data_IF_894806532944
#
_entry.id   IF_894806532944
#
_cell.length_a   1.000
_cell.length_b   1.000
_cell.length_c   1.000
_cell.angle_alpha   90.00
_cell.angle_beta   90.00
_cell.angle_gamma   90.00
#
_symmetry.space_group_name_H-M   'P 1'
#
loop_
_entity.id
_entity.type
_entity.pdbx_description
1 polymer ?
#
# COMPACT_ATOMS: atom_id res chain seq x y z
N UNK A 1 -80.36 -26.72 -37.86
CA UNK A 1 -79.19 -26.13 -37.12
C UNK A 1 -79.05 -26.17 -35.43
N UNK A 2 -77.56 -26.87 -35.08
CA UNK A 2 -77.44 -26.57 -33.72
C UNK A 2 -77.90 -27.00 -32.36
N UNK A 3 -77.67 -28.32 -31.91
CA UNK A 3 -76.70 -28.50 -31.10
C UNK A 3 -77.22 -28.40 -29.76
N UNK A 4 -77.75 -29.65 -28.80
CA UNK A 4 -77.68 -29.62 -27.46
C UNK A 4 -76.20 -29.46 -27.17
N UNK A 5 -76.49 -29.06 -25.79
CA UNK A 5 -75.77 -29.58 -24.16
C UNK A 5 -75.98 -29.25 -23.39
N UNK A 6 -76.19 -30.66 -22.57
CA UNK A 6 -77.04 -30.82 -21.38
C UNK A 6 -76.21 -31.07 -20.38
N UNK A 7 -76.56 -30.95 -18.56
CA UNK A 7 -76.63 -30.93 -17.72
C UNK A 7 -75.16 -31.10 -17.02
N UNK A 8 -75.12 -30.68 -15.50
CA UNK A 8 -75.15 -31.15 -14.70
C UNK A 8 -73.48 -31.38 -13.88
N UNK A 9 -73.40 -31.17 -12.54
CA UNK A 9 -74.30 -31.66 -11.34
C UNK A 9 -73.32 -30.86 -10.05
N UNK A 10 -74.07 -30.84 -9.37
CA UNK A 10 -73.45 -30.90 -7.61
C UNK A 10 -72.46 -30.89 -6.96
N UNK A 11 -72.39 -29.89 -6.05
CA UNK A 11 -72.11 -30.53 -4.47
C UNK A 11 -71.03 -28.85 -4.02
N UNK A 12 -71.47 -28.82 -2.89
CA UNK A 12 -71.86 -29.97 -1.47
C UNK A 12 -72.46 -28.73 -0.48
N UNK A 13 -73.29 -28.99 0.36
CA UNK A 13 -73.57 -29.74 1.40
C UNK A 13 -72.66 -28.74 2.49
N UNK A 14 -72.96 -27.91 3.45
CA UNK A 14 -72.74 -28.26 5.15
C UNK A 14 -73.07 -26.92 5.88
N UNK A 15 -74.12 -26.91 6.29
CA UNK A 15 -74.42 -27.36 8.24
C UNK A 15 -73.82 -26.04 9.22
N UNK A 16 -75.31 -25.84 9.61
CA UNK A 16 -75.19 -25.38 10.89
C UNK A 16 -74.23 -24.95 11.99
N UNK A 17 -74.79 -24.09 12.66
CA UNK A 17 -74.65 -23.44 13.89
C UNK A 17 -74.15 -24.20 15.11
N UNK A 18 -73.57 -23.35 16.07
CA UNK A 18 -73.59 -23.64 17.36
C UNK A 18 -72.09 -24.01 17.87
N UNK A 19 -71.51 -23.51 18.31
CA UNK A 19 -70.44 -23.40 19.64
C UNK A 19 -69.28 -23.93 19.52
N UNK A 20 -68.14 -23.46 20.01
CA UNK A 20 -67.05 -23.68 20.48
C UNK A 20 -66.00 -23.56 19.08
N UNK A 21 -65.39 -22.86 18.87
CA UNK A 21 -64.08 -23.19 18.07
C UNK A 21 -63.05 -21.71 18.35
N UNK A 22 -62.14 -22.34 19.54
CA UNK A 22 -60.96 -21.77 19.91
C UNK A 22 -60.77 -20.37 19.04
N UNK A 23 -60.51 -19.23 19.73
CA UNK A 23 -59.42 -18.29 19.59
C UNK A 23 -57.97 -19.06 19.42
N UNK A 24 -57.66 -19.14 18.02
CA UNK A 24 -56.77 -19.63 18.07
C UNK A 24 -55.56 -18.53 18.25
N UNK A 25 -54.94 -18.15 19.64
CA UNK A 25 -53.85 -17.47 19.40
C UNK A 25 -52.81 -18.29 19.28
N UNK A 26 -53.00 -17.99 18.39
CA UNK A 26 -51.32 -18.04 17.03
C UNK A 26 -50.54 -17.43 18.07
N UNK A 27 -49.91 -18.64 18.81
CA UNK A 27 -48.54 -18.43 19.85
C UNK A 27 -47.41 -17.86 18.87
N UNK A 28 -47.19 -16.94 17.69
CA UNK A 28 -46.34 -17.04 17.51
C UNK A 28 -45.11 -16.64 18.46
N UNK A 29 -44.32 -18.32 17.82
CA UNK A 29 -43.13 -18.30 18.91
C UNK A 29 -41.67 -17.23 18.24
N UNK A 30 -41.23 -16.34 19.18
CA UNK A 30 -40.97 -14.99 18.34
C UNK A 30 -39.61 -15.89 18.89
N UNK A 31 -39.07 -16.43 17.21
CA UNK A 31 -37.84 -16.76 17.72
C UNK A 31 -36.47 -15.32 17.37
N UNK A 32 -36.20 -14.88 18.08
CA UNK A 32 -35.35 -13.67 17.98
C UNK A 32 -33.75 -14.48 18.41
N UNK A 33 -32.94 -14.11 17.44
CA UNK A 33 -31.32 -14.09 17.99
C UNK A 33 -30.59 -13.60 17.65
N UNK A 34 -29.61 -13.17 18.85
CA UNK A 34 -28.84 -11.99 18.78
C UNK A 34 -27.22 -12.50 18.40
N UNK A 35 -26.61 -12.30 17.17
CA UNK A 35 -25.23 -12.59 16.85
C UNK A 35 -23.98 -11.49 17.31
N UNK A 36 -22.98 -11.83 17.92
CA UNK A 36 -22.15 -11.18 17.87
C UNK A 36 -20.79 -11.33 16.81
N UNK A 37 -20.39 -10.80 15.78
CA UNK A 37 -19.63 -11.01 14.65
C UNK A 37 -18.25 -10.35 15.34
N UNK A 38 -16.99 -10.88 15.82
CA UNK A 38 -15.84 -10.72 16.03
C UNK A 38 -15.06 -10.47 14.76
N UNK A 39 -14.00 -9.32 14.40
CA UNK A 39 -13.19 -9.39 13.26
C UNK A 39 -11.68 -9.05 13.92
N UNK A 40 -10.76 -9.78 13.58
CA UNK A 40 -9.07 -9.32 14.06
C UNK A 40 -8.74 -8.93 12.69
N UNK A 41 -7.91 -8.03 13.44
CA UNK A 41 -7.01 -7.15 12.47
C UNK A 41 -5.58 -7.84 12.34
N UNK A 42 -5.23 -7.60 11.23
CA UNK A 42 -3.58 -8.73 11.11
C UNK A 42 -2.53 -7.53 11.58
N UNK A 43 -1.24 -7.84 12.42
CA UNK A 43 -0.28 -7.27 12.60
C UNK A 43 0.32 -6.88 10.93
N UNK A 44 0.71 -4.95 11.55
CA UNK A 44 1.77 -4.86 10.16
C UNK A 44 3.20 -5.07 10.98
N UNK A 45 3.96 -5.72 9.79
CA UNK A 45 5.35 -5.93 9.57
C UNK A 45 6.06 -4.45 8.69
N UNK A 46 7.28 -4.17 9.41
CA UNK A 46 8.14 -3.52 9.10
C UNK A 46 8.51 -3.47 7.19
N UNK A 47 8.73 -2.27 6.34
CA UNK A 47 9.53 -2.55 4.93
C UNK A 47 10.91 -3.02 5.16
N UNK A 48 11.05 -3.92 4.50
CA UNK A 48 13.25 -4.04 4.52
C UNK A 48 13.48 -3.19 3.25
N UNK A 49 14.41 -2.25 3.38
CA UNK A 49 14.91 -1.87 2.56
C UNK A 49 16.37 -1.79 2.14
N UNK A 50 17.09 -1.64 1.35
CA UNK A 50 18.32 -1.57 0.93
C UNK A 50 18.73 -0.32 0.68
N UNK A 51 20.08 -0.53 1.15
CA UNK A 51 20.57 0.62 0.65
C UNK A 51 20.02 1.56 -0.53
N UNK A 52 20.56 2.89 -1.12
CA UNK A 52 19.58 3.15 -2.35
C UNK A 52 21.24 3.76 -2.73
N UNK A 53 21.43 3.33 -4.23
CA UNK A 53 22.45 2.88 -4.82
C UNK A 53 22.57 4.05 -6.40
N UNK A 54 23.65 4.58 -6.55
CA UNK A 54 23.70 5.78 -7.90
C UNK A 54 23.68 4.97 -8.76
N UNK A 55 22.81 4.72 -9.49
CA UNK A 55 22.52 3.74 -11.07
C UNK A 55 22.88 4.54 -12.61
N UNK A 56 22.55 5.85 -12.18
CA UNK A 56 22.38 6.71 -13.65
C UNK A 56 22.42 7.74 -13.49
N UNK A 57 22.72 8.91 -14.33
CA UNK A 57 23.50 10.08 -14.06
C UNK A 57 24.61 10.23 -13.77
N UNK A 58 25.26 11.48 -14.30
CA UNK A 58 26.92 11.83 -14.15
C UNK A 58 26.51 12.51 -12.75
N UNK A 59 27.36 11.98 -11.78
CA UNK A 59 27.46 12.88 -10.93
C UNK A 59 28.77 13.11 -10.61
N UNK A 60 29.08 14.59 -11.25
CA UNK A 60 30.17 15.04 -11.39
C UNK A 60 29.91 16.46 -10.26
N UNK A 61 30.29 16.87 -9.78
CA UNK A 61 30.42 18.60 -9.00
C UNK A 61 29.16 19.35 -9.64
N UNK A 62 28.58 19.54 -8.99
CA UNK A 62 26.63 20.54 -9.31
C UNK A 62 25.89 19.41 -10.48
N UNK A 63 26.18 18.05 -10.47
CA UNK A 63 25.61 17.35 -11.22
C UNK A 63 24.57 16.42 -9.97
N UNK A 64 23.55 16.19 -10.61
CA UNK A 64 22.57 15.01 -10.42
C UNK A 64 22.41 14.10 -10.85
N UNK A 65 21.63 12.70 -9.87
CA UNK A 65 21.96 11.60 -10.43
C UNK A 65 20.86 10.62 -10.02
N UNK A 66 20.19 9.61 -10.71
CA UNK A 66 19.22 9.02 -10.06
C UNK A 66 19.78 7.74 -8.97
N UNK A 67 19.15 7.62 -7.53
CA UNK A 67 19.31 6.15 -6.87
C UNK A 67 18.18 5.09 -7.25
N UNK A 68 18.59 3.60 -7.48
CA UNK A 68 17.63 2.67 -6.88
C UNK A 68 17.76 2.29 -5.58
N UNK A 69 16.30 1.78 -5.32
CA UNK A 69 16.53 1.79 -3.65
C UNK A 69 15.31 0.13 -4.08
N UNK A 70 16.07 -0.40 -3.50
CA UNK A 70 15.00 -2.11 -3.16
C UNK A 70 14.52 -2.14 -2.14
N UNK A 71 12.99 -2.47 -2.08
CA UNK A 71 12.19 -2.07 -0.75
C UNK A 71 11.32 -3.53 -0.62
N UNK A 72 11.48 -4.54 0.14
CA UNK A 72 10.70 -5.96 0.35
C UNK A 72 9.53 -5.05 1.23
N UNK A 73 8.24 -5.46 0.58
CA UNK A 73 6.87 -5.60 1.59
C UNK A 73 6.79 -7.08 2.16
N UNK A 74 7.14 -7.46 3.37
CA UNK A 74 6.81 -8.73 3.98
C UNK A 74 5.30 -8.94 4.42
N UNK A 75 4.59 -7.96 4.21
CA UNK A 75 2.64 -8.01 4.63
C UNK A 75 2.32 -8.47 3.42
N UNK A 76 1.39 -9.31 3.52
CA UNK A 76 0.50 -10.07 2.98
C UNK A 76 -0.81 -8.56 2.17
N UNK A 77 -0.67 -7.83 2.29
CA UNK A 77 -1.39 -6.90 1.40
C UNK A 77 -0.60 -5.68 0.95
N UNK A 78 -0.83 -4.77 -0.44
CA UNK A 78 -0.09 -4.29 -0.75
C UNK A 78 0.14 -2.96 0.12
N UNK A 79 1.09 -1.98 -0.50
CA UNK A 79 1.52 -1.04 0.47
C UNK A 79 1.76 0.15 -0.54
N UNK A 80 1.52 1.17 -0.25
CA UNK A 80 2.54 2.03 -1.02
C UNK A 80 3.24 3.39 -0.08
N UNK A 81 4.68 3.05 -0.48
CA UNK A 81 5.38 4.15 0.12
C UNK A 81 5.41 5.56 -0.15
N UNK A 82 5.47 6.46 0.54
CA UNK A 82 4.86 8.00 0.50
C UNK A 82 6.20 8.49 0.77
N UNK A 83 7.64 8.31 1.58
CA UNK A 83 9.08 8.72 1.72
C UNK A 83 9.90 8.17 1.76
N UNK A 84 10.73 8.68 1.33
CA UNK A 84 12.56 8.21 1.51
C UNK A 84 13.38 9.10 2.39
N UNK A 85 13.74 8.90 3.47
CA UNK A 85 14.58 9.79 4.11
C UNK A 85 15.71 9.69 4.43
N UNK A 86 16.79 9.74 4.12
CA UNK A 86 18.36 9.76 4.31
C UNK A 86 19.00 10.55 5.46
N UNK A 87 19.19 10.31 6.67
CA UNK A 87 20.05 10.63 7.69
C UNK A 87 21.45 11.28 7.28
N UNK A 88 21.75 12.48 6.97
CA UNK A 88 23.14 13.17 7.00
C UNK A 88 23.74 12.30 8.00
N UNK A 89 23.62 12.11 9.05
CA UNK A 89 24.59 11.65 9.86
C UNK A 89 24.94 10.08 9.43
N UNK A 90 24.42 9.52 8.90
CA UNK A 90 24.80 8.26 8.15
C UNK A 90 25.67 8.17 7.27
N UNK A 91 25.68 9.50 6.67
CA UNK A 91 27.21 9.81 5.44
C UNK A 91 26.67 8.87 4.51
N UNK A 92 27.00 9.22 3.38
CA UNK A 92 27.36 8.82 2.12
C UNK A 92 28.67 7.90 1.99
N UNK A 93 28.62 6.52 1.67
CA UNK A 93 29.75 5.39 1.79
C UNK A 93 30.16 5.89 0.51
N UNK A 94 31.42 5.99 0.10
CA UNK A 94 31.77 5.52 -1.11
C UNK A 94 32.48 4.47 -1.21
N UNK A 95 32.39 3.27 -2.85
CA UNK A 95 33.34 2.26 -2.49
C UNK A 95 34.91 2.49 -2.76
N UNK A 96 35.45 4.13 -2.92
CA UNK A 96 36.71 4.12 -2.99
C UNK A 96 37.05 5.04 -1.61
N UNK A 97 37.88 4.36 -1.16
CA UNK A 97 38.52 3.97 0.82
C UNK A 97 39.17 5.48 0.53
N UNK A 98 39.29 6.01 -0.71
CA UNK A 98 40.39 7.61 -0.33
C UNK A 98 39.16 9.06 -0.35
N UNK A 99 37.77 8.47 -1.19
CA UNK A 99 36.88 9.39 -1.47
C UNK A 99 36.49 9.57 0.37
N UNK A 100 36.91 10.46 0.87
CA UNK A 100 36.49 10.35 2.72
C UNK A 100 35.52 11.34 2.57
N UNK A 101 35.50 12.74 1.49
CA UNK A 101 34.33 13.86 0.91
C UNK A 101 33.48 13.63 -0.01
N UNK A 102 32.58 12.68 -0.16
CA UNK A 102 31.62 12.38 -1.27
C UNK A 102 31.34 13.60 -1.75
N UNK A 103 30.77 14.76 -0.87
CA UNK A 103 30.11 15.81 -1.62
C UNK A 103 28.97 15.20 -1.74
N UNK A 104 28.23 14.01 -1.69
CA UNK A 104 26.62 13.54 -2.25
C UNK A 104 25.82 13.60 -1.35
N UNK A 105 24.46 14.32 -1.56
CA UNK A 105 23.77 14.33 -0.65
C UNK A 105 22.26 13.85 -1.86
N UNK A 106 21.03 13.31 -0.74
CA UNK A 106 20.32 12.81 -1.12
C UNK A 106 18.61 13.41 -1.15
N UNK A 107 17.94 13.65 -1.84
CA UNK A 107 16.66 14.52 -1.48
C UNK A 107 15.84 14.77 -2.70
N UNK A 108 15.08 16.15 -1.82
CA UNK A 108 14.56 17.40 -3.47
C UNK A 108 15.09 18.04 -3.60
N UNK A 109 15.97 18.32 -4.55
CA UNK A 109 16.92 19.53 -4.80
C UNK A 109 16.21 20.89 -5.58
N UNK A 110 14.53 20.71 -5.68
CA UNK A 110 14.29 21.78 -6.42
C UNK A 110 14.51 23.17 -5.65
N UNK A 111 14.66 23.56 -4.86
CA UNK A 111 15.16 24.56 -3.61
C UNK A 111 16.92 24.87 -3.64
N UNK A 112 17.84 23.69 -3.55
CA UNK A 112 18.98 23.60 -2.92
C UNK A 112 19.96 22.71 -2.98
N UNK A 113 21.09 22.44 -3.50
CA UNK A 113 22.27 21.63 -3.78
C UNK A 113 22.27 20.53 -2.62
N UNK A 114 21.80 20.72 -1.35
CA UNK A 114 21.89 19.74 -0.08
C UNK A 114 20.35 19.31 -0.02
N UNK A 115 19.60 19.44 -0.82
CA UNK A 115 18.47 19.20 -0.90
C UNK A 115 17.26 19.30 0.12
N UNK A 116 16.21 18.46 0.31
CA UNK A 116 14.99 18.36 1.72
C UNK A 116 15.52 17.86 2.71
N UNK A 117 16.63 17.98 3.36
CA UNK A 117 17.02 17.55 4.19
C UNK A 117 17.04 16.01 4.53
N UNK A 118 17.19 15.43 2.90
CA UNK A 118 17.29 14.13 3.50
C UNK A 118 16.25 13.08 2.81
N UNK A 119 14.92 14.08 2.39
CA UNK A 119 13.74 13.90 2.53
C UNK A 119 13.62 14.07 1.08
N UNK A 120 12.79 12.62 0.25
CA UNK A 120 11.79 12.70 -0.83
C UNK A 120 10.19 12.22 -0.22
N UNK A 121 9.51 13.20 -0.69
CA UNK A 121 7.93 12.90 0.00
C UNK A 121 6.88 13.01 -1.22
N UNK A 122 5.74 12.65 -1.21
CA UNK A 122 4.69 12.48 -2.20
C UNK A 122 5.16 11.71 -3.54
N UNK A 123 5.94 10.43 -3.10
CA UNK A 123 5.72 9.30 -3.50
C UNK A 123 4.58 8.60 -3.80
N UNK A 124 4.45 7.67 -4.83
CA UNK A 124 3.54 6.67 -5.09
C UNK A 124 4.03 5.23 -5.58
N UNK A 125 5.10 4.78 -5.11
CA UNK A 125 5.59 3.81 -5.25
C UNK A 125 4.94 2.43 -4.49
N UNK A 126 4.39 1.87 -5.39
CA UNK A 126 3.28 0.71 -4.35
C UNK A 126 3.97 -0.75 -4.68
N UNK A 127 3.47 -1.66 -3.84
CA UNK A 127 4.35 -2.42 -3.88
C UNK A 127 3.10 -3.39 -3.16
N UNK A 128 2.84 -4.68 -4.23
CA UNK A 128 1.65 -6.04 -3.70
C UNK A 128 2.50 -6.71 -2.08
N UNK A 129 1.11 -7.34 -1.98
CA UNK A 129 1.73 -8.25 -0.73
C UNK A 129 3.10 -9.01 -1.01
N UNK A 130 4.14 -9.57 -0.33
CA UNK A 130 5.11 -10.35 0.03
C UNK A 130 6.12 -10.05 -1.59
N UNK A 131 5.79 -8.52 -2.10
CA UNK A 131 6.78 -8.56 -3.05
C UNK A 131 8.23 -7.84 -2.79
N UNK A 132 9.22 -7.80 -3.53
CA UNK A 132 10.10 -7.11 -3.14
C UNK A 132 10.64 -6.36 -5.18
N UNK A 133 10.52 -5.09 -4.92
CA UNK A 133 10.68 -4.45 -6.00
C UNK A 133 12.20 -3.55 -5.64
N UNK A 134 12.69 -2.75 -7.04
CA UNK A 134 13.67 -1.66 -7.29
C UNK A 134 13.09 -0.73 -7.57
N UNK A 135 13.07 0.47 -6.95
CA UNK A 135 12.26 1.41 -7.72
C UNK A 135 13.49 2.63 -8.07
N UNK A 136 13.76 3.27 -8.93
CA UNK A 136 14.35 4.15 -9.68
C UNK A 136 13.60 5.52 -9.16
N UNK A 137 14.80 6.17 -8.28
CA UNK A 137 14.28 7.62 -7.67
C UNK A 137 15.04 8.44 -8.85
N UNK A 138 14.61 9.41 -9.48
CA UNK A 138 14.81 10.07 -10.37
C UNK A 138 15.77 11.29 -9.62
N UNK A 139 16.79 11.92 -10.30
CA UNK A 139 17.44 13.34 -9.40
C UNK A 139 17.22 13.08 -7.80
N UNK A 140 17.36 11.93 -7.76
CA UNK A 140 17.95 11.83 -6.22
C UNK A 140 18.62 11.98 -5.77
N UNK A 141 19.75 12.29 -6.30
CA UNK A 141 20.92 12.79 -5.83
C UNK A 141 21.81 13.65 -6.32
N UNK A 142 22.59 14.19 -5.48
CA UNK A 142 23.38 15.75 -5.85
C UNK A 142 24.68 15.84 -5.37
N UNK A 143 25.33 16.02 -6.50
CA UNK A 143 27.04 16.14 -5.68
C UNK A 143 27.59 17.40 -5.99
N UNK A 144 27.91 17.89 -4.92
CA UNK A 144 28.04 19.27 -4.68
C UNK A 144 29.74 19.76 -5.39
N UNK A 145 30.14 21.00 -4.89
CA UNK A 145 31.69 21.08 -5.07
C UNK A 145 32.63 20.98 -4.07
N UNK A 146 31.98 20.59 -2.93
CA UNK A 146 32.86 20.28 -1.59
C UNK A 146 33.35 18.64 -2.07
N UNK A 147 33.00 17.61 -2.77
CA UNK A 147 33.50 16.34 -3.50
C UNK A 147 35.03 16.79 -3.45
N UNK A 148 35.82 15.86 -2.88
CA UNK A 148 37.06 15.27 -3.40
C UNK A 148 37.40 14.79 -4.91
N UNK A 149 38.60 15.06 -4.94
CA UNK A 149 39.20 14.50 -7.00
C UNK A 149 39.04 13.08 -6.81
N UNK A 150 39.41 12.62 -5.46
CA UNK A 150 39.50 11.02 -5.27
C UNK A 150 38.41 10.08 -5.36
N UNK A 151 37.51 10.89 -5.15
CA UNK A 151 35.65 10.07 -5.66
C UNK A 151 35.70 10.25 -6.68
N UNK A 152 36.52 10.47 -7.95
CA UNK A 152 36.11 10.24 -9.48
C UNK A 152 36.02 8.92 -9.63
N UNK A 153 34.61 8.63 -10.55
CA UNK A 153 34.51 6.82 -10.58
C UNK A 153 34.69 6.05 -9.57
N UNK A 154 33.94 6.87 -8.24
CA UNK A 154 33.22 6.10 -6.94
C UNK A 154 32.29 5.83 -7.09
N UNK A 155 31.96 4.79 -6.89
CA UNK A 155 30.19 4.01 -6.76
C UNK A 155 29.80 4.49 -5.49
N UNK A 156 28.84 5.25 -5.38
CA UNK A 156 27.80 5.46 -3.53
C UNK A 156 26.83 4.79 -3.38
N UNK A 157 26.97 4.48 -2.14
CA UNK A 157 25.78 3.86 -1.19
C UNK A 157 24.87 4.74 -0.29
N UNK A 158 24.01 5.42 -0.02
CA UNK A 158 23.31 6.00 0.90
C UNK A 158 22.04 4.86 1.80
N UNK A 159 22.30 4.91 3.16
CA UNK A 159 21.28 4.50 4.14
C UNK A 159 19.98 4.76 3.85
N UNK A 160 18.75 5.04 3.44
CA UNK A 160 17.77 4.96 3.85
C UNK A 160 16.34 4.25 4.06
N UNK A 161 15.95 5.49 5.20
CA UNK A 161 14.67 4.32 5.57
C UNK A 161 13.35 4.78 4.84
N UNK A 162 12.27 4.14 5.20
CA UNK A 162 10.91 4.08 4.05
C UNK A 162 10.01 4.69 4.93
N UNK A 163 9.05 5.35 4.87
CA UNK A 163 7.90 4.88 5.03
C UNK A 163 6.15 4.84 3.90
N UNK A 164 5.57 4.10 4.52
CA UNK A 164 4.54 3.87 3.60
C UNK A 164 3.02 3.55 4.50
N UNK A 165 1.82 3.33 3.80
CA UNK A 165 0.54 2.86 3.94
C UNK A 165 0.15 1.56 3.30
N UNK A 166 -0.76 1.00 3.90
CA UNK A 166 -1.47 0.22 3.74
C UNK A 166 -2.12 0.62 2.12
N UNK A 167 -1.90 0.28 1.21
CA UNK A 167 -3.03 0.32 -0.33
C UNK A 167 -4.35 -0.10 -0.20
N UNK A 168 -4.96 0.08 -1.66
CA UNK A 168 -6.09 -0.31 -1.86
C UNK A 168 -5.58 -1.39 -3.17
N UNK A 169 -6.31 -2.35 -3.17
CA UNK A 169 -6.49 -3.01 -4.26
C UNK A 169 -6.34 -2.20 -5.49
#
# INVERSE_FOLDING_TARGET
MRKSIKRAVIAGVAVVAVGGAATAAYAAWNANGSGVAGANATTAQELKVSAAKVTSGLLYPTGTGDAAVTIENPNKYPVTVTDIKWNDKDGVQADKKDCNNTGVYFGDFSKNDIGSNGLLSKLNLRLAGGETKTFTLADAVHMTNNSQNECQGAAFTIKVAVSGASADK
#
